data_IF_728251036787
#
_entry.id   IF_728251036787
#
_cell.length_a   1.000
_cell.length_b   1.000
_cell.length_c   1.000
_cell.angle_alpha   90.00
_cell.angle_beta   90.00
_cell.angle_gamma   90.00
#
_symmetry.space_group_name_H-M   'P 1'
#
loop_
_entity.id
_entity.type
_entity.pdbx_description
1 polymer ?
#
# COMPACT_ATOMS: atom_id res chain seq x y z
N UNK A 1 20.98 -19.08 11.36
CA UNK A 1 20.82 -18.18 11.70
C UNK A 1 21.83 -17.23 10.28
N UNK A 2 21.68 -16.25 10.16
CA UNK A 2 22.75 -15.46 8.91
C UNK A 2 23.22 -14.40 9.81
N UNK A 3 24.66 -14.45 9.46
CA UNK A 3 25.89 -13.96 9.89
C UNK A 3 25.92 -12.80 9.77
N UNK A 4 26.12 -11.75 10.53
CA UNK A 4 25.82 -10.49 10.32
C UNK A 4 27.23 -9.43 9.76
N UNK A 5 27.43 -9.86 8.81
CA UNK A 5 28.83 -9.48 8.14
C UNK A 5 29.27 -7.73 7.88
N UNK A 6 27.83 -6.94 8.38
CA UNK A 6 28.39 -5.87 8.01
C UNK A 6 27.93 -4.74 9.67
N UNK A 7 27.92 -5.86 10.78
CA UNK A 7 27.76 -4.85 12.17
C UNK A 7 28.92 -4.18 12.48
N UNK A 8 30.02 -4.89 12.35
CA UNK A 8 31.16 -3.60 12.41
C UNK A 8 31.31 -2.35 11.54
N UNK A 9 31.01 -2.38 10.69
CA UNK A 9 31.25 -1.60 9.85
C UNK A 9 30.16 -0.11 9.86
N UNK A 10 29.44 -0.51 10.83
CA UNK A 10 27.99 0.49 11.35
C UNK A 10 28.82 1.72 12.81
N UNK A 11 28.84 3.00 11.94
CA UNK A 11 29.35 4.37 12.97
C UNK A 11 29.26 4.06 14.04
N UNK A 12 29.64 4.65 15.44
CA UNK A 12 29.59 4.50 16.34
C UNK A 12 27.58 4.88 16.50
N UNK A 13 26.78 4.43 17.30
CA UNK A 13 25.53 4.94 17.73
C UNK A 13 24.48 4.49 16.79
N UNK A 14 25.15 3.66 15.89
CA UNK A 14 23.93 3.38 14.47
C UNK A 14 23.57 1.91 15.12
N UNK A 15 22.58 1.49 15.41
CA UNK A 15 22.09 -0.29 15.74
C UNK A 15 22.18 -0.36 14.16
N UNK A 16 22.93 -1.84 14.53
CA UNK A 16 22.90 -2.63 13.64
C UNK A 16 20.99 -3.32 13.35
N UNK A 17 20.54 -3.42 13.77
CA UNK A 17 19.33 -3.83 14.20
C UNK A 17 18.02 -2.70 13.87
N UNK A 18 17.20 -3.49 12.88
CA UNK A 18 16.28 -2.31 12.49
C UNK A 18 15.03 -2.92 12.92
N UNK A 19 13.97 -2.74 13.88
CA UNK A 19 12.90 -2.97 14.36
C UNK A 19 11.72 -2.46 13.31
N UNK A 20 11.24 -3.76 12.76
CA UNK A 20 10.04 -3.66 11.94
C UNK A 20 9.00 -4.63 12.76
N UNK A 21 7.79 -4.43 12.08
CA UNK A 21 6.42 -4.86 12.56
C UNK A 21 5.54 -3.83 13.28
N UNK A 22 5.16 -2.56 12.50
CA UNK A 22 4.33 -1.65 12.72
C UNK A 22 3.34 -1.58 11.97
N UNK A 23 3.16 -3.06 10.80
CA UNK A 23 2.39 -3.31 10.24
C UNK A 23 2.68 -4.77 9.60
N UNK A 24 1.04 -5.12 9.54
CA UNK A 24 0.98 -6.48 9.44
C UNK A 24 0.84 -7.10 8.29
N UNK A 25 0.81 -6.15 6.92
CA UNK A 25 0.95 -6.42 5.79
C UNK A 25 0.93 -4.48 4.83
N UNK A 26 0.95 -5.59 3.53
CA UNK A 26 0.78 -3.98 2.66
C UNK A 26 -0.16 -3.43 2.70
N UNK A 27 -1.24 -3.84 3.06
CA UNK A 27 -2.57 -3.99 2.70
C UNK A 27 -2.93 -2.99 4.36
N UNK A 28 -2.42 -3.44 5.20
CA UNK A 28 -2.51 -2.47 6.93
C UNK A 28 -1.69 -1.23 6.75
N UNK A 29 -0.63 -1.03 5.72
CA UNK A 29 0.30 -0.09 5.80
C UNK A 29 -0.98 1.53 4.59
N UNK A 30 -1.52 0.42 3.93
CA UNK A 30 -2.73 1.37 2.98
C UNK A 30 -3.69 1.95 3.65
N UNK A 31 -4.39 0.77 4.39
CA UNK A 31 -5.65 1.07 5.53
C UNK A 31 -4.79 2.51 6.74
N UNK A 32 -3.89 2.19 7.41
CA UNK A 32 -3.89 3.31 8.10
C UNK A 32 -3.14 4.76 7.50
N UNK A 33 -2.62 4.55 6.49
CA UNK A 33 -2.39 5.57 5.93
C UNK A 33 -3.75 6.32 5.30
N UNK A 34 -4.64 5.27 4.68
CA UNK A 34 -6.21 5.65 4.64
C UNK A 34 -6.68 7.00 5.48
N UNK A 35 -6.93 5.75 6.61
CA UNK A 35 -7.30 6.28 7.92
C UNK A 35 -7.30 7.78 8.10
N UNK A 36 -5.50 7.83 8.46
CA UNK A 36 -4.84 8.84 9.00
C UNK A 36 -4.62 10.26 8.38
N UNK A 37 -4.70 10.00 7.17
CA UNK A 37 -4.46 11.06 6.32
C UNK A 37 -5.85 11.30 5.26
N UNK A 38 -6.68 10.88 5.62
CA UNK A 38 -8.52 10.76 4.49
C UNK A 38 -8.47 12.00 3.76
N UNK A 39 -7.97 13.98 4.41
CA UNK A 39 -8.93 14.84 3.77
C UNK A 39 -7.61 15.04 2.88
N UNK A 40 -6.40 14.49 3.23
CA UNK A 40 -4.93 14.71 2.39
C UNK A 40 -4.67 14.12 0.85
N UNK A 41 -4.22 15.17 0.21
CA UNK A 41 -4.40 14.52 -1.51
C UNK A 41 -2.93 13.54 -1.48
N UNK A 42 -3.87 12.62 -2.14
CA UNK A 42 -3.27 10.79 -2.01
C UNK A 42 -2.59 10.86 -3.52
N UNK A 43 -2.74 11.46 -4.85
CA UNK A 43 -2.78 11.18 -6.02
C UNK A 43 -3.27 12.63 -6.83
N UNK A 44 -2.33 12.73 -7.44
CA UNK A 44 -2.49 13.62 -8.49
C UNK A 44 -1.79 13.42 -10.42
N UNK A 45 -2.93 13.44 -11.46
CA UNK A 45 -2.88 13.56 -12.64
C UNK A 45 -3.24 14.52 -13.81
N UNK A 46 -2.46 14.97 -14.15
CA UNK A 46 -3.86 15.89 -15.61
C UNK A 46 -4.88 17.10 -14.75
N UNK A 47 -4.42 17.37 -13.69
CA UNK A 47 -5.42 18.69 -12.84
C UNK A 47 -6.28 18.17 -12.23
N UNK A 48 -6.14 16.60 -12.22
CA UNK A 48 -7.67 16.12 -11.01
C UNK A 48 -6.46 15.30 -9.74
N UNK A 49 -7.15 15.58 -8.63
CA UNK A 49 -6.14 15.10 -7.61
C UNK A 49 -7.39 14.16 -6.63
N UNK A 50 -7.04 12.95 -6.23
CA UNK A 50 -8.11 12.29 -5.08
C UNK A 50 -7.28 12.38 -3.75
N UNK A 51 -8.04 12.34 -2.84
CA UNK A 51 -7.72 12.07 -1.54
C UNK A 51 -7.54 10.97 -1.03
N UNK A 52 -6.83 10.33 0.01
CA UNK A 52 -6.88 9.29 0.72
C UNK A 52 -8.43 8.81 0.80
N UNK A 53 -9.13 9.52 1.40
CA UNK A 53 -10.36 9.00 1.84
C UNK A 53 -11.17 9.18 0.41
N UNK A 54 -10.86 9.27 -0.64
CA UNK A 54 -11.09 8.66 -2.00
C UNK A 54 -10.91 7.76 -2.68
N UNK A 55 -9.83 7.20 -2.65
CA UNK A 55 -9.01 6.57 -2.87
C UNK A 55 -9.42 5.06 -1.98
N UNK A 56 -9.61 5.00 -0.73
CA UNK A 56 -10.12 4.11 0.17
C UNK A 56 -11.62 3.29 -0.46
N UNK A 57 -12.27 4.43 -0.65
CA UNK A 57 -13.43 4.52 -1.09
C UNK A 57 -13.48 3.66 -2.09
N UNK A 58 -12.53 4.36 -3.30
CA UNK A 58 -12.85 3.59 -5.03
C UNK A 58 -12.45 2.35 -4.88
N UNK A 59 -11.35 1.96 -4.14
CA UNK A 59 -10.70 0.57 -3.80
C UNK A 59 -11.78 -0.44 -3.13
N UNK A 60 -12.75 -0.03 -2.06
CA UNK A 60 -13.30 -0.75 -1.63
C UNK A 60 -14.75 -0.78 -2.44
N UNK A 61 -14.85 -0.03 -3.43
CA UNK A 61 -16.12 -0.33 -4.36
C UNK A 61 -15.67 -0.96 -5.60
N UNK A 62 -14.22 -1.01 -5.63
CA UNK A 62 -13.41 -1.79 -6.94
C UNK A 62 -13.61 -3.60 -6.44
N UNK A 63 -13.10 -3.38 -5.40
CA UNK A 63 -13.10 -5.02 -4.21
C UNK A 63 -14.86 -5.27 -4.42
N UNK A 64 -15.54 -4.78 -4.30
CA UNK A 64 -17.04 -5.15 -4.15
C UNK A 64 -17.07 -5.36 -5.71
N UNK A 65 -16.74 -4.77 -6.56
CA UNK A 65 -17.29 -4.96 -8.17
C UNK A 65 -16.80 -6.54 -8.10
N UNK A 66 -15.72 -6.79 -7.98
CA UNK A 66 -14.92 -8.06 -8.39
C UNK A 66 -15.75 -9.00 -7.57
N UNK A 67 -16.55 -8.63 -6.33
CA UNK A 67 -16.80 -9.88 -5.65
C UNK A 67 -18.60 -10.23 -6.03
N UNK A 68 -18.92 -9.07 -6.20
CA UNK A 68 -20.40 -9.70 -6.88
C UNK A 68 -20.64 -9.58 -8.28
N UNK A 69 -19.49 -9.20 -9.24
CA UNK A 69 -20.02 -8.57 -10.45
C UNK A 69 -19.22 -9.44 -11.88
N UNK A 70 -17.96 -10.24 -10.57
CA UNK A 70 -17.81 -11.75 -11.63
C UNK A 70 -17.58 -12.51 -11.31
N UNK A 71 -16.88 -13.61 -11.35
CA UNK A 71 -16.95 -15.07 -10.60
C UNK A 71 -15.22 -15.33 -10.28
N UNK A 72 -14.79 -14.38 -9.62
CA UNK A 72 -12.87 -14.35 -9.28
C UNK A 72 -13.72 -15.02 -7.70
N UNK A 73 -12.55 -15.90 -7.19
CA UNK A 73 -12.29 -16.09 -6.09
C UNK A 73 -11.40 -15.80 -5.40
N UNK A 74 -11.30 -16.02 -4.09
CA UNK A 74 -10.04 -15.98 -3.48
C UNK A 74 -8.83 -16.95 -3.87
N UNK A 75 -7.38 -15.97 -4.48
CA UNK A 75 -6.55 -17.00 -5.14
C UNK A 75 -6.34 -16.73 -6.20
N UNK A 76 -7.60 -16.26 -7.39
CA UNK A 76 -7.77 -15.99 -8.67
C UNK A 76 -6.83 -14.65 -8.81
N UNK A 77 -6.14 -14.28 -10.33
CA UNK A 77 -5.20 -13.97 -10.39
C UNK A 77 -5.78 -12.38 -11.84
N UNK A 78 -5.70 -11.35 -11.74
CA UNK A 78 -6.03 -10.51 -12.24
C UNK A 78 -5.07 -9.41 -12.57
N UNK A 79 -5.03 -9.64 -14.44
CA UNK A 79 -4.31 -8.84 -15.12
C UNK A 79 -4.34 -7.10 -15.29
N UNK A 80 -3.64 -6.66 -15.09
CA UNK A 80 -4.28 -5.24 -15.26
C UNK A 80 -3.06 -4.15 -15.98
N UNK A 81 -3.82 -4.26 -16.83
CA UNK A 81 -3.34 -3.56 -18.23
C UNK A 81 -3.91 -2.22 -18.35
N UNK A 82 -3.15 -1.03 -18.04
CA UNK A 82 -3.77 0.36 -18.19
C UNK A 82 -2.62 1.05 -18.19
N UNK A 83 -3.06 2.51 -19.01
CA UNK A 83 -1.80 4.03 -18.60
C UNK A 83 -1.55 4.08 -17.10
N UNK A 84 -1.27 4.84 -17.11
CA UNK A 84 -0.59 5.55 -15.77
C UNK A 84 -1.73 6.57 -15.80
N UNK A 85 -2.99 6.52 -14.92
CA UNK A 85 -3.76 7.26 -14.85
C UNK A 85 -4.91 7.52 -13.20
N UNK A 86 -5.62 8.55 -12.60
CA UNK A 86 -5.88 8.18 -12.31
C UNK A 86 -7.74 8.20 -12.76
N UNK A 87 -7.94 6.49 -12.14
CA UNK A 87 -9.19 6.27 -13.39
C UNK A 87 -10.66 6.95 -12.55
#
# INVERSE_FOLDING_TARGET
MVEKIWSDKYPEGVTSDIQYGDYESVLDVFENACKKFADRPAFHNMGVSITYGELDKLSADFAAYLQHHTTLVKGDRIAVQMPNLIQ
#
